data_IF_231854823544
#
_entry.id   IF_231854823544
#
_cell.length_a   1.000
_cell.length_b   1.000
_cell.length_c   1.000
_cell.angle_alpha   90.00
_cell.angle_beta   90.00
_cell.angle_gamma   90.00
#
_symmetry.space_group_name_H-M   'P 1'
#
loop_
_entity.id
_entity.type
_entity.pdbx_description
1 polymer ?
#
# COMPACT_ATOMS: atom_id res chain seq x y z
N UNK A 1 9.98 57.05 -5.65
CA UNK A 1 8.22 56.04 -5.38
C UNK A 1 8.20 55.43 -6.57
N UNK A 2 8.05 53.99 -6.73
CA UNK A 2 7.62 53.51 -7.93
C UNK A 2 8.40 51.86 -8.31
N UNK A 3 9.03 51.50 -8.24
CA UNK A 3 9.56 50.41 -8.25
C UNK A 3 9.95 49.34 -7.33
N UNK A 4 9.51 49.63 -6.52
CA UNK A 4 9.35 48.34 -5.21
C UNK A 4 8.44 48.22 -5.34
N UNK A 5 7.31 48.34 -5.29
CA UNK A 5 5.83 47.79 -5.33
C UNK A 5 5.50 46.51 -6.42
N UNK A 6 6.24 46.60 -7.45
CA UNK A 6 6.35 45.15 -8.62
C UNK A 6 6.61 44.32 -7.80
N UNK A 7 7.71 43.97 -7.58
CA UNK A 7 8.56 43.36 -6.88
C UNK A 7 7.91 42.53 -5.85
N UNK A 8 7.15 43.00 -4.80
CA UNK A 8 6.40 42.38 -4.30
C UNK A 8 4.98 41.44 -5.02
N UNK A 9 4.50 41.69 -5.35
CA UNK A 9 3.52 41.43 -6.24
C UNK A 9 3.77 39.66 -7.08
N UNK A 10 5.08 39.25 -7.62
CA UNK A 10 5.51 38.71 -8.50
C UNK A 10 5.77 37.39 -7.31
N UNK A 11 6.28 37.20 -6.09
CA UNK A 11 6.10 36.60 -4.81
C UNK A 11 4.82 35.66 -4.64
N UNK A 12 3.75 36.26 -5.14
CA UNK A 12 2.40 35.46 -4.81
C UNK A 12 1.58 34.37 -5.54
N UNK A 13 2.78 34.21 -6.53
CA UNK A 13 1.70 33.08 -8.04
C UNK A 13 2.53 31.86 -7.34
N UNK A 14 3.50 31.64 -6.89
CA UNK A 14 4.58 30.26 -6.37
C UNK A 14 3.53 29.58 -5.16
N UNK A 15 2.44 29.58 -5.45
CA UNK A 15 1.91 28.45 -4.34
C UNK A 15 2.99 27.19 -5.07
N UNK A 16 3.66 25.95 -4.31
CA UNK A 16 3.59 25.05 -4.64
C UNK A 16 2.50 24.01 -4.02
N UNK A 17 1.62 24.13 -5.06
CA UNK A 17 0.83 23.33 -4.96
C UNK A 17 1.63 21.82 -4.54
N UNK A 18 1.40 21.26 -3.25
CA UNK A 18 2.23 19.88 -2.81
C UNK A 18 1.56 19.05 -4.26
N UNK A 19 1.94 18.56 -4.92
CA UNK A 19 1.38 17.45 -5.82
C UNK A 19 1.41 16.63 -4.30
N UNK A 20 -0.23 16.00 -4.15
CA UNK A 20 -0.58 14.83 -3.66
C UNK A 20 0.31 13.36 -4.49
N UNK A 21 1.32 12.74 -3.91
CA UNK A 21 1.90 11.53 -4.56
C UNK A 21 0.44 10.85 -5.55
N UNK A 22 0.75 10.53 -6.50
CA UNK A 22 -0.54 9.75 -6.89
C UNK A 22 -0.62 8.40 -6.61
N UNK A 23 -1.46 8.16 -6.33
CA UNK A 23 -2.08 6.52 -5.41
C UNK A 23 -1.41 5.81 -6.51
N UNK A 24 -0.96 4.53 -6.02
CA UNK A 24 -0.26 3.15 -6.54
C UNK A 24 -0.95 2.69 -7.49
N UNK A 25 -2.19 2.58 -6.76
CA UNK A 25 -3.55 2.51 -7.77
C UNK A 25 -4.84 2.39 -6.81
N UNK A 26 -6.01 2.23 -7.36
CA UNK A 26 -7.58 2.45 -7.31
C UNK A 26 -8.23 1.25 -7.65
N UNK A 27 -9.14 0.59 -7.17
CA UNK A 27 -10.02 -0.43 -7.68
C UNK A 27 -11.71 -0.08 -7.11
N UNK A 28 -12.33 0.32 -7.89
CA UNK A 28 -13.71 0.84 -7.49
C UNK A 28 -14.80 -0.44 -8.06
N UNK A 29 -15.49 -1.05 -7.47
CA UNK A 29 -16.14 -2.22 -8.08
C UNK A 29 -17.39 -1.69 -8.85
N UNK A 30 -17.55 -2.00 -9.90
CA UNK A 30 -18.49 -1.70 -10.75
C UNK A 30 -19.71 -2.68 -10.59
N UNK A 31 -19.71 -3.20 -9.85
CA UNK A 31 -20.40 -4.46 -9.62
C UNK A 31 -21.59 -4.20 -8.00
N UNK A 32 -21.01 -3.39 -7.16
CA UNK A 32 -21.32 -2.66 -6.11
C UNK A 32 -21.34 -1.22 -6.32
N UNK A 33 -22.78 -0.37 -6.30
CA UNK A 33 -23.16 0.61 -6.67
C UNK A 33 -23.46 1.25 -5.21
N UNK A 34 -23.49 2.89 -5.43
CA UNK A 34 -24.05 3.28 -4.31
C UNK A 34 -25.87 3.22 -4.73
N UNK A 35 -26.10 2.43 -3.90
CA UNK A 35 -27.78 2.38 -4.31
C UNK A 35 -29.24 3.20 -3.73
N UNK A 36 -28.60 4.02 -2.98
CA UNK A 36 -29.46 5.29 -2.14
C UNK A 36 -28.21 6.83 -1.58
N UNK A 37 -29.08 7.70 -1.04
CA UNK A 37 -28.11 8.67 -0.55
C UNK A 37 -27.41 8.96 0.63
N UNK A 38 -28.52 7.63 1.56
CA UNK A 38 -27.78 7.33 2.64
C UNK A 38 -26.34 6.56 2.92
N UNK A 39 -26.35 5.60 2.03
CA UNK A 39 -24.77 5.13 1.49
C UNK A 39 -23.82 6.04 1.56
N UNK A 40 -24.13 6.85 0.22
CA UNK A 40 -23.15 7.99 0.01
C UNK A 40 -23.26 8.70 1.48
N UNK A 41 -24.06 8.92 2.10
CA UNK A 41 -23.68 9.82 2.92
C UNK A 41 -22.73 9.29 4.44
N UNK A 42 -23.00 7.91 4.16
CA UNK A 42 -22.60 7.04 5.80
C UNK A 42 -21.05 6.65 5.21
N UNK A 43 -20.63 7.08 3.92
CA UNK A 43 -19.19 7.12 3.29
C UNK A 43 -18.72 8.06 3.37
N UNK A 44 -19.51 9.38 3.41
CA UNK A 44 -18.52 10.72 3.41
C UNK A 44 -18.27 10.82 5.09
N UNK A 45 -19.48 10.10 5.77
CA UNK A 45 -18.85 10.25 7.64
C UNK A 45 -17.94 9.17 7.67
N UNK A 46 -18.01 7.90 7.62
CA UNK A 46 -16.73 7.49 7.57
C UNK A 46 -15.54 7.52 7.18
N UNK A 47 -15.45 8.25 6.31
CA UNK A 47 -13.76 8.28 5.85
C UNK A 47 -13.51 9.37 6.68
N UNK A 48 -13.92 10.41 7.47
CA UNK A 48 -12.89 11.17 8.02
C UNK A 48 -12.75 10.72 9.46
N UNK A 49 -13.53 9.39 9.63
CA UNK A 49 -13.84 8.27 11.26
C UNK A 49 -11.81 7.86 10.96
N UNK A 50 -11.91 7.04 9.43
CA UNK A 50 -10.82 6.25 9.12
C UNK A 50 -9.47 7.08 9.04
N UNK A 51 -9.67 7.95 8.42
CA UNK A 51 -8.56 9.45 8.80
C UNK A 51 -8.11 9.35 10.12
N UNK A 52 -8.90 9.75 11.20
CA UNK A 52 -8.59 10.01 12.21
C UNK A 52 -8.01 9.02 13.22
N UNK A 53 -8.93 7.86 13.06
CA UNK A 53 -8.32 7.02 13.56
C UNK A 53 -6.99 6.15 13.37
N UNK A 54 -6.36 6.07 11.86
CA UNK A 54 -5.44 5.72 11.45
C UNK A 54 -4.30 6.55 12.11
N UNK A 55 -4.53 7.97 12.06
CA UNK A 55 -3.52 8.63 12.13
C UNK A 55 -3.03 8.63 13.58
N UNK A 56 -3.97 7.78 14.63
CA UNK A 56 -3.69 7.68 15.93
C UNK A 56 -3.29 6.54 16.31
N UNK A 57 -3.53 5.28 15.01
CA UNK A 57 -3.33 3.77 15.76
C UNK A 57 -2.39 3.28 14.93
N UNK A 58 -2.08 4.18 13.54
CA UNK A 58 -1.71 3.25 12.45
C UNK A 58 -2.34 2.74 11.66
N UNK A 59 -3.52 2.54 12.18
CA UNK A 59 -5.07 1.52 11.87
C UNK A 59 -6.25 1.77 12.35
N UNK A 60 -7.09 1.55 11.31
CA UNK A 60 -8.58 1.42 12.19
C UNK A 60 -9.57 0.44 11.05
N UNK A 61 -10.09 -0.44 11.73
CA UNK A 61 -11.29 -0.77 11.51
C UNK A 61 -12.55 -0.46 12.11
N UNK A 62 -13.78 -0.20 10.96
CA UNK A 62 -15.15 0.58 11.89
C UNK A 62 -15.82 0.53 10.80
N UNK A 63 -17.08 1.00 11.42
CA UNK A 63 -18.60 1.20 10.00
C UNK A 63 -19.12 1.80 11.00
N UNK A 64 -20.27 2.47 9.69
CA UNK A 64 -20.73 4.06 10.08
C UNK A 64 -22.66 3.50 9.56
N UNK A 65 -23.38 3.53 10.01
CA UNK A 65 -24.58 3.54 9.45
C UNK A 65 -24.94 2.06 9.92
N UNK A 66 -26.28 1.55 9.85
CA UNK A 66 -26.86 0.71 10.28
C UNK A 66 -28.37 0.09 9.48
N UNK A 67 -27.94 -1.05 9.56
CA UNK A 67 -28.87 -2.49 8.63
C UNK A 67 -28.29 -2.28 7.35
N UNK A 68 -29.24 -1.78 6.10
CA UNK A 68 -28.65 -2.04 4.78
C UNK A 68 -27.77 -0.92 4.06
N UNK A 69 -28.05 0.08 5.64
CA UNK A 69 -27.02 1.30 4.57
C UNK A 69 -25.78 1.12 5.56
N UNK A 70 -25.62 0.31 6.24
CA UNK A 70 -24.32 0.34 7.05
C UNK A 70 -22.89 0.03 6.20
N UNK A 71 -22.06 0.75 6.26
CA UNK A 71 -20.45 0.98 5.46
C UNK A 71 -19.50 0.27 6.58
N UNK A 72 -18.62 -0.54 6.02
CA UNK A 72 -17.69 -1.27 6.59
C UNK A 72 -16.62 -0.54 6.72
N UNK A 73 -15.73 -0.31 6.72
CA UNK A 73 -13.89 0.48 6.39
C UNK A 73 -12.67 0.00 7.31
N UNK A 74 -11.70 -0.06 6.33
CA UNK A 74 -10.68 -0.08 7.16
C UNK A 74 -9.43 0.71 6.46
N UNK A 75 -8.53 1.45 7.36
CA UNK A 75 -7.28 2.30 6.76
C UNK A 75 -5.98 1.55 7.94
N UNK A 76 -4.99 1.81 7.05
CA UNK A 76 -4.14 1.22 7.58
C UNK A 76 -2.65 1.90 6.65
N UNK A 77 -1.61 2.28 7.75
CA UNK A 77 -0.34 2.60 7.22
C UNK A 77 0.36 1.88 7.18
N UNK A 78 1.53 1.76 6.23
CA UNK A 78 2.43 0.77 6.58
C UNK A 78 3.82 0.86 7.81
N UNK A 79 3.62 0.00 8.45
CA UNK A 79 4.13 0.05 9.16
C UNK A 79 5.67 0.58 9.99
N UNK A 80 6.24 0.81 9.32
CA UNK A 80 7.82 1.70 9.60
C UNK A 80 7.34 3.45 9.11
N UNK A 81 6.58 3.75 8.64
CA UNK A 81 6.00 5.06 8.70
C UNK A 81 5.70 5.81 9.43
N UNK A 82 6.17 7.30 9.74
CA UNK A 82 5.88 8.03 10.67
C UNK A 82 4.42 8.53 10.70
N UNK A 83 4.52 9.18 11.87
CA UNK A 83 3.12 9.93 11.80
C UNK A 83 2.83 11.25 11.14
N UNK A 84 4.00 11.95 10.44
CA UNK A 84 3.42 12.73 9.19
C UNK A 84 3.06 12.29 7.84
N UNK A 85 3.81 11.05 7.54
CA UNK A 85 3.86 10.64 6.39
C UNK A 85 2.75 10.01 6.05
N UNK A 86 2.34 9.01 7.38
CA UNK A 86 0.86 8.45 7.82
C UNK A 86 -0.34 9.14 7.67
N UNK A 87 -0.35 10.52 8.13
CA UNK A 87 -1.24 11.09 8.10
C UNK A 87 -1.29 12.26 6.41
N UNK A 88 -0.38 12.11 6.24
CA UNK A 88 -0.42 12.58 4.55
C UNK A 88 -1.12 12.17 3.99
N UNK A 89 -0.63 10.16 3.90
CA UNK A 89 -0.84 9.57 2.75
C UNK A 89 -2.42 9.47 2.94
N UNK A 90 -3.02 9.07 4.05
CA UNK A 90 -4.41 8.74 4.72
C UNK A 90 -4.88 10.17 3.95
N UNK A 91 -4.85 11.32 4.55
CA UNK A 91 -5.83 12.24 4.36
C UNK A 91 -5.96 12.31 2.47
N UNK A 92 -4.80 11.93 1.55
CA UNK A 92 -5.01 11.68 0.51
C UNK A 92 -6.10 10.77 -0.26
N UNK A 93 -5.86 9.51 0.60
CA UNK A 93 -6.29 8.30 0.18
C UNK A 93 -7.94 8.72 0.47
N UNK A 94 -8.25 9.24 1.44
CA UNK A 94 -9.52 9.43 2.13
C UNK A 94 -10.05 10.41 0.50
N UNK A 95 -9.40 11.95 0.51
CA UNK A 95 -9.94 12.31 -1.08
C UNK A 95 -10.22 12.11 -1.72
N UNK A 96 -9.07 11.19 -2.53
CA UNK A 96 -8.84 10.85 -4.11
C UNK A 96 -9.74 9.27 -4.16
N UNK A 97 -10.23 8.28 -3.00
CA UNK A 97 -10.91 7.05 -3.37
C UNK A 97 -12.46 7.68 -3.55
N UNK A 98 -12.75 8.46 -2.54
CA UNK A 98 -14.24 9.50 -3.22
C UNK A 98 -14.23 9.94 -4.61
N UNK A 99 -13.30 10.77 -4.98
CA UNK A 99 -13.48 11.52 -6.48
C UNK A 99 -13.31 10.22 -7.44
N UNK A 100 -12.49 9.60 -7.35
CA UNK A 100 -11.81 8.52 -8.42
C UNK A 100 -12.94 7.40 -8.33
N UNK A 101 -13.80 7.13 -7.47
CA UNK A 101 -15.15 5.94 -7.09
C UNK A 101 -16.33 6.94 -6.52
N UNK A 102 -16.70 7.56 -7.67
CA UNK A 102 -18.19 8.89 -7.11
C UNK A 102 -19.25 7.42 -6.83
N UNK A 103 -19.52 6.79 -7.52
CA UNK A 103 -20.52 5.91 -7.79
C UNK A 103 -20.51 4.60 -7.27
N UNK A 104 -19.20 3.59 -6.62
CA UNK A 104 -19.11 2.80 -6.25
C UNK A 104 -19.30 2.87 -4.51
N UNK A 105 -20.13 1.47 -4.22
CA UNK A 105 -20.66 1.42 -2.50
C UNK A 105 -19.22 0.14 -2.03
N UNK A 106 -18.51 -0.29 -2.83
CA UNK A 106 -16.99 -0.82 -2.47
C UNK A 106 -15.89 -0.54 -3.51
N UNK A 107 -14.90 0.23 -2.66
CA UNK A 107 -13.87 0.78 -3.13
C UNK A 107 -13.03 0.70 -2.22
N UNK A 108 -11.28 0.91 -2.89
CA UNK A 108 -9.71 0.14 -2.38
C UNK A 108 -8.72 1.63 -3.00
N UNK A 109 -7.94 1.83 -2.10
CA UNK A 109 -7.03 2.60 -2.52
C UNK A 109 -5.57 2.73 -2.04
N UNK A 110 -4.50 2.20 -2.93
CA UNK A 110 -3.30 1.87 -2.60
C UNK A 110 -2.44 3.19 -2.47
N UNK A 111 -1.93 3.59 -1.41
CA UNK A 111 -0.07 4.08 -1.67
C UNK A 111 0.88 3.52 -1.43
N UNK A 112 1.82 4.22 -1.61
CA UNK A 112 3.33 3.44 -1.23
C UNK A 112 3.32 3.58 0.47
N UNK A 113 2.97 4.01 1.28
CA UNK A 113 2.63 4.44 2.43
C UNK A 113 1.27 4.07 3.28
N UNK A 114 0.19 4.01 2.69
CA UNK A 114 -1.34 3.30 3.29
C UNK A 114 -2.10 2.70 2.68
N UNK A 115 -2.98 2.15 3.20
CA UNK A 115 -3.91 1.45 2.24
C UNK A 115 -5.54 1.92 2.68
N UNK A 116 -6.61 1.94 2.33
CA UNK A 116 -7.79 2.44 2.24
C UNK A 116 -9.12 1.64 1.82
N UNK A 117 -9.49 0.97 2.54
CA UNK A 117 -10.89 0.35 1.93
C UNK A 117 -12.37 0.61 2.31
N UNK A 118 -13.26 0.56 1.59
CA UNK A 118 -15.10 0.58 2.49
C UNK A 118 -15.24 -0.23 1.33
N UNK A 119 -16.52 -1.09 1.80
CA UNK A 119 -17.21 -1.62 1.59
C UNK A 119 -18.96 -1.52 2.06
N UNK A 120 -19.99 -1.99 1.41
CA UNK A 120 -21.05 -2.09 2.37
C UNK A 120 -21.70 -3.54 2.42
N UNK A 121 -20.33 -4.73 1.94
CA UNK A 121 -20.35 -5.81 2.92
C UNK A 121 -19.05 -5.89 3.62
N UNK A 122 -19.52 -6.83 5.14
CA UNK A 122 -18.46 -7.04 6.01
C UNK A 122 -17.45 -7.72 5.16
N UNK A 123 -15.88 -7.09 5.58
CA UNK A 123 -15.11 -7.70 5.10
C UNK A 123 -13.83 -7.82 6.14
N UNK A 124 -13.96 -7.38 7.73
CA UNK A 124 -13.06 -7.57 8.20
C UNK A 124 -12.64 -9.22 8.58
N UNK A 125 -11.66 -9.45 8.81
CA UNK A 125 -10.92 -10.52 9.03
C UNK A 125 -11.24 -12.10 8.14
N UNK A 126 -11.76 -11.26 6.92
CA UNK A 126 -11.35 -11.91 5.44
C UNK A 126 -10.79 -11.76 4.57
N UNK A 127 -9.73 -12.54 3.61
CA UNK A 127 -9.30 -13.31 2.79
C UNK A 127 -9.32 -12.36 1.46
N UNK A 128 -8.72 -10.88 1.02
CA UNK A 128 -9.30 -10.58 -0.67
C UNK A 128 -7.75 -10.40 -1.25
N UNK A 129 -7.50 -11.63 -1.78
CA UNK A 129 -6.80 -11.68 -2.95
C UNK A 129 -7.45 -11.32 -4.24
N UNK A 130 -8.75 -10.93 -4.40
CA UNK A 130 -9.75 -10.86 -5.89
C UNK A 130 -8.83 -9.97 -6.67
N UNK A 131 -8.58 -8.59 -6.08
CA UNK A 131 -7.92 -7.76 -7.17
C UNK A 131 -6.69 -7.36 -6.79
N UNK A 132 -6.01 -7.61 -7.47
CA UNK A 132 -4.06 -7.23 -6.63
C UNK A 132 -3.44 -6.00 -8.06
N UNK A 133 -2.76 -5.19 -7.31
CA UNK A 133 -2.08 -4.73 -8.22
C UNK A 133 -0.34 -5.27 -7.99
N UNK A 134 0.29 -5.52 -9.33
CA UNK A 134 1.72 -5.62 -9.30
C UNK A 134 2.62 -4.87 -9.74
N UNK A 135 3.68 -4.66 -9.17
CA UNK A 135 5.06 -3.68 -9.98
C UNK A 135 6.12 -4.71 -9.65
N UNK A 136 6.80 -4.98 -11.36
CA UNK A 136 8.22 -5.45 -11.31
C UNK A 136 8.71 -4.66 -11.86
N UNK A 137 10.37 -5.00 -12.10
CA UNK A 137 11.01 -4.12 -12.17
C UNK A 137 11.34 -5.07 -13.79
N UNK A 138 11.71 -3.93 -14.43
CA UNK A 138 12.10 -4.29 -15.88
C UNK A 138 13.36 -5.37 -15.97
N UNK A 139 14.46 -4.36 -15.36
CA UNK A 139 15.88 -5.87 -15.00
C UNK A 139 15.69 -7.03 -14.43
N UNK A 140 16.57 -7.75 -14.89
CA UNK A 140 16.43 -9.22 -14.59
C UNK A 140 18.10 -9.09 -13.48
N UNK A 141 17.87 -9.73 -12.25
CA UNK A 141 19.06 -10.00 -11.60
C UNK A 141 20.38 -11.26 -12.62
N UNK A 142 21.27 -11.14 -12.31
CA UNK A 142 22.57 -11.83 -13.07
C UNK A 142 22.85 -13.06 -12.62
N UNK A 143 22.28 -13.44 -11.18
CA UNK A 143 22.50 -15.08 -10.53
C UNK A 143 20.97 -15.19 -9.91
N UNK A 144 20.13 -16.16 -10.82
CA UNK A 144 19.00 -15.75 -10.24
C UNK A 144 18.78 -16.94 -9.34
N UNK A 145 19.51 -17.96 -9.74
CA UNK A 145 19.74 -19.55 -8.73
C UNK A 145 19.80 -18.57 -7.13
N UNK A 146 21.27 -17.96 -7.08
CA UNK A 146 21.21 -17.51 -5.73
C UNK A 146 19.95 -16.45 -5.24
N UNK A 147 19.98 -15.67 -6.04
CA UNK A 147 19.15 -15.00 -5.50
C UNK A 147 17.54 -15.32 -4.90
N UNK A 148 16.96 -15.58 -6.22
CA UNK A 148 15.83 -16.87 -5.72
C UNK A 148 16.09 -17.67 -4.19
N UNK A 149 16.87 -18.07 -4.04
CA UNK A 149 16.87 -18.89 -2.76
C UNK A 149 17.05 -18.43 -1.49
N UNK A 150 18.17 -16.85 -1.65
CA UNK A 150 18.13 -15.36 -0.58
C UNK A 150 16.97 -14.94 0.05
N UNK A 151 16.18 -14.94 -1.42
CA UNK A 151 14.70 -14.14 -1.57
C UNK A 151 13.44 -15.00 -0.85
N UNK A 152 13.85 -16.32 -1.18
CA UNK A 152 13.04 -17.09 -0.64
C UNK A 152 13.09 -17.66 0.68
N UNK A 153 14.11 -17.69 1.40
CA UNK A 153 14.76 -17.93 2.97
C UNK A 153 14.75 -16.07 3.93
N UNK A 154 14.50 -15.43 2.85
CA UNK A 154 14.31 -14.03 3.66
C UNK A 154 12.39 -13.88 3.84
N UNK A 155 11.78 -13.95 2.77
CA UNK A 155 10.16 -14.08 2.64
C UNK A 155 9.49 -15.10 3.40
N UNK A 156 10.29 -16.21 3.53
CA UNK A 156 9.66 -16.96 4.70
C UNK A 156 10.21 -16.55 6.19
N UNK A 157 11.11 -15.93 6.61
CA UNK A 157 11.16 -15.24 7.30
C UNK A 157 10.39 -13.99 8.10
N UNK A 158 10.32 -13.38 7.10
CA UNK A 158 9.57 -11.96 7.37
C UNK A 158 8.11 -12.27 7.77
N UNK A 159 7.80 -13.39 7.09
CA UNK A 159 6.29 -13.57 7.14
C UNK A 159 5.95 -14.62 8.27
N UNK A 160 7.11 -15.05 8.53
CA UNK A 160 6.84 -16.05 10.09
C UNK A 160 6.47 -14.76 11.14
N UNK A 161 7.66 -13.78 10.89
CA UNK A 161 7.85 -12.79 11.89
C UNK A 161 6.32 -12.07 11.79
N UNK A 162 5.75 -11.68 10.36
CA UNK A 162 4.24 -10.76 10.46
C UNK A 162 3.26 -11.12 11.08
N UNK A 163 3.18 -12.88 10.96
CA UNK A 163 2.06 -13.27 11.68
C UNK A 163 2.14 -13.87 13.25
N UNK A 164 2.95 -12.84 14.20
CA UNK A 164 3.14 -13.47 15.22
C UNK A 164 2.06 -11.95 15.46
N UNK A 165 1.13 -12.24 16.77
CA UNK A 165 0.69 -11.13 17.15
C UNK A 165 0.84 -9.77 17.52
N UNK A 166 2.33 -9.86 18.46
CA UNK A 166 2.85 -8.30 18.68
C UNK A 166 3.32 -7.61 17.17
N UNK A 167 3.64 -8.15 16.14
CA UNK A 167 3.96 -7.92 15.34
C UNK A 167 2.88 -7.00 14.03
N UNK A 168 1.83 -7.12 14.26
CA UNK A 168 0.78 -6.52 14.08
C UNK A 168 0.25 -6.83 12.49
N UNK A 169 1.02 -7.87 11.62
CA UNK A 169 1.03 -8.17 10.21
C UNK A 169 2.28 -8.10 9.49
N UNK A 170 2.92 -7.48 10.35
CA UNK A 170 4.21 -6.65 9.92
C UNK A 170 5.68 -7.06 9.89
N UNK A 171 6.27 -7.54 9.22
CA UNK A 171 7.80 -8.19 8.42
C UNK A 171 7.89 -7.50 8.32
N UNK A 172 9.81 -7.08 7.87
CA UNK A 172 10.97 -6.94 7.37
C UNK A 172 12.33 -7.34 7.52
N UNK A 173 12.80 -7.28 6.76
CA UNK A 173 14.37 -7.90 6.75
C UNK A 173 15.26 -7.59 5.82
N UNK A 174 16.08 -7.90 5.34
CA UNK A 174 17.80 -7.59 4.61
C UNK A 174 18.39 -8.97 4.68
N UNK A 175 19.34 -9.55 3.36
CA UNK A 175 19.98 -10.14 3.97
C UNK A 175 21.23 -9.57 2.46
N UNK A 176 22.59 -10.27 2.61
CA UNK A 176 23.44 -9.86 1.97
C UNK A 176 23.54 -10.88 0.60
N UNK A 177 23.19 -10.57 -0.46
CA UNK A 177 23.69 -11.13 -1.66
C UNK A 177 25.05 -11.38 -2.27
N UNK A 178 25.90 -10.09 -1.94
CA UNK A 178 27.34 -10.14 -2.10
C UNK A 178 27.88 -8.84 -1.01
N UNK A 179 29.50 -8.72 -1.23
CA UNK A 179 29.67 -7.42 -0.15
C UNK A 179 28.59 -6.23 -0.65
N UNK A 180 28.38 -5.80 -2.19
CA UNK A 180 28.23 -4.56 -2.46
C UNK A 180 26.76 -4.12 -2.54
N UNK A 181 25.85 -5.91 -2.47
CA UNK A 181 24.33 -5.91 -2.64
C UNK A 181 23.81 -6.49 -1.46
N UNK A 182 22.68 -5.48 -1.29
CA UNK A 182 21.84 -6.04 0.05
C UNK A 182 20.34 -6.31 -0.90
N UNK A 183 19.86 -7.28 -0.67
CA UNK A 183 18.16 -7.60 -0.57
C UNK A 183 17.63 -7.05 0.30
N UNK A 184 16.38 -6.19 -0.07
CA UNK A 184 15.42 -5.59 1.41
C UNK A 184 14.20 -6.07 1.22
N UNK A 185 13.27 -6.52 1.94
CA UNK A 185 12.00 -7.10 2.08
C UNK A 185 10.96 -6.97 3.31
N UNK A 186 9.71 -6.33 2.39
CA UNK A 186 8.88 -5.74 3.64
C UNK A 186 7.68 -7.40 3.58
N UNK A 187 6.99 -7.04 4.49
CA UNK A 187 5.25 -8.16 4.24
C UNK A 187 4.85 -7.35 5.04
N UNK A 188 3.29 -7.03 4.64
CA UNK A 188 2.53 -6.37 5.93
C UNK A 188 0.71 -7.16 5.37
N UNK A 189 0.27 -8.01 6.11
CA UNK A 189 -1.22 -7.97 6.21
C UNK A 189 -1.74 -6.71 6.73
N UNK A 190 -3.53 -6.78 6.53
CA UNK A 190 -3.85 -5.63 7.05
C UNK A 190 -4.35 -6.67 8.71
N UNK A 191 -4.32 -5.29 9.31
CA UNK A 191 -4.64 -5.46 10.89
C UNK A 191 -5.73 -6.48 11.36
N UNK A 192 -6.88 -6.65 10.44
CA UNK A 192 -7.94 -7.23 11.01
C UNK A 192 -7.77 -8.70 10.92
N UNK A 193 -6.69 -9.32 10.10
CA UNK A 193 -6.83 -10.30 9.75
C UNK A 193 -6.03 -11.48 11.19
N UNK A 194 -6.54 -12.21 11.90
CA UNK A 194 -5.79 -13.53 12.34
C UNK A 194 -4.60 -14.16 12.07
N UNK A 195 -3.86 -14.82 12.74
CA UNK A 195 -2.73 -15.56 12.63
C UNK A 195 -2.80 -16.50 10.99
N UNK A 196 -3.41 -17.38 10.62
CA UNK A 196 -4.06 -18.08 9.61
C UNK A 196 -4.53 -17.41 8.37
N UNK A 197 -5.41 -16.31 8.27
CA UNK A 197 -5.52 -15.77 7.05
C UNK A 197 -4.76 -14.65 6.54
N UNK A 198 -3.62 -14.21 7.53
CA UNK A 198 -2.18 -13.54 7.20
C UNK A 198 -1.73 -14.16 6.38
N UNK A 199 -1.10 -15.59 6.85
CA UNK A 199 -0.58 -16.48 6.33
C UNK A 199 -0.70 -16.77 4.87
N UNK A 200 -2.46 -16.84 5.44
CA UNK A 200 -2.64 -17.89 3.31
C UNK A 200 -2.43 -16.68 2.95
N UNK A 201 -2.77 -15.53 3.08
CA UNK A 201 -2.73 -14.12 2.29
C UNK A 201 -1.10 -13.77 1.37
N UNK A 202 -0.28 -14.18 2.53
CA UNK A 202 0.89 -13.67 2.13
C UNK A 202 1.70 -14.82 1.39
N UNK A 203 1.18 -16.20 1.70
CA UNK A 203 1.89 -17.22 1.18
C UNK A 203 1.04 -16.69 -0.91
N UNK A 204 -0.27 -16.42 -1.05
CA UNK A 204 -0.49 -16.45 -2.24
C UNK A 204 -0.32 -14.98 -2.77
N UNK A 205 0.37 -14.03 -1.84
CA UNK A 205 1.24 -12.92 -2.92
C UNK A 205 2.93 -13.78 -3.03
N UNK A 206 3.54 -14.76 -2.48
CA UNK A 206 4.89 -14.93 -3.00
C UNK A 206 4.44 -15.61 -4.14
N UNK A 207 3.61 -16.56 -3.72
CA UNK A 207 3.59 -17.48 -5.38
C UNK A 207 3.23 -17.10 -6.49
N UNK A 208 3.25 -15.39 -6.61
CA UNK A 208 3.16 -14.89 -7.91
C UNK A 208 4.42 -14.37 -7.68
N UNK A 209 5.61 -14.39 -7.29
CA UNK A 209 6.69 -14.60 -7.32
C UNK A 209 7.39 -15.72 -8.71
N UNK A 210 6.69 -16.90 -8.40
CA UNK A 210 6.95 -17.78 -9.41
C UNK A 210 6.24 -17.53 -10.58
N UNK A 211 5.54 -17.04 -10.94
CA UNK A 211 4.37 -16.40 -12.47
C UNK A 211 5.53 -16.07 -13.03
N UNK A 212 5.55 -16.95 -14.49
CA UNK A 212 6.55 -16.67 -15.74
C UNK A 212 5.99 -15.71 -16.04
N UNK A 213 6.83 -14.17 -16.22
CA UNK A 213 6.64 -13.04 -16.92
C UNK A 213 6.69 -11.99 -15.85
N UNK A 214 6.24 -12.25 -14.72
CA UNK A 214 6.53 -11.12 -14.09
C UNK A 214 7.20 -10.63 -12.92
N UNK A 215 7.18 -11.30 -11.88
CA UNK A 215 8.26 -11.03 -10.78
C UNK A 215 9.60 -12.03 -10.90
N UNK A 216 9.56 -13.19 -11.66
CA UNK A 216 10.70 -14.18 -11.35
C UNK A 216 11.59 -13.56 -11.86
N UNK A 217 12.80 -13.95 -11.11
CA UNK A 217 14.09 -13.73 -11.98
C UNK A 217 14.39 -11.75 -11.68
N UNK A 218 13.28 -10.65 -11.69
CA UNK A 218 13.33 -9.53 -11.30
C UNK A 218 14.23 -9.07 -10.02
N UNK A 219 15.04 -7.39 -10.20
CA UNK A 219 15.48 -7.03 -9.36
C UNK A 219 14.76 -5.88 -8.28
N UNK A 220 13.46 -6.09 -8.34
CA UNK A 220 12.62 -5.89 -7.27
C UNK A 220 10.83 -6.13 -7.94
N UNK A 221 10.08 -6.47 -7.06
CA UNK A 221 8.30 -6.74 -7.25
C UNK A 221 7.91 -6.51 -6.13
N UNK A 222 6.37 -5.65 -6.28
CA UNK A 222 5.30 -5.21 -5.27
C UNK A 222 4.29 -6.70 -5.70
N UNK A 223 3.59 -6.76 -4.93
CA UNK A 223 2.26 -7.50 -4.83
C UNK A 223 1.19 -6.31 -3.49
N UNK A 224 0.04 -6.11 -4.28
CA UNK A 224 -0.65 -5.52 -3.39
C UNK A 224 -1.89 -5.74 -3.71
N UNK A 225 -2.37 -6.81 -2.71
CA UNK A 225 -3.99 -7.02 -2.31
C UNK A 225 -4.59 -5.82 -1.40
N UNK A 226 -5.80 -6.67 -1.18
CA UNK A 226 -6.56 -6.07 -0.20
C UNK A 226 -6.01 -6.19 1.41
N UNK A 227 -6.01 -7.67 1.09
CA UNK A 227 -5.84 -8.06 2.43
C UNK A 227 -3.94 -8.21 3.36
N UNK A 228 -3.24 -7.96 1.89
CA UNK A 228 -1.54 -8.03 1.58
C UNK A 228 -0.80 -7.36 1.36
N UNK A 229 0.46 -7.01 1.48
CA UNK A 229 1.42 -6.46 0.89
C UNK A 229 2.68 -6.95 0.73
N UNK A 230 3.09 -7.38 0.03
CA UNK A 230 4.74 -7.62 -0.04
C UNK A 230 5.58 -7.40 -1.05
N UNK A 231 6.66 -6.92 -1.15
CA UNK A 231 7.52 -5.99 -1.71
C UNK A 231 9.43 -6.42 -1.65
N UNK A 232 9.98 -6.55 -2.34
CA UNK A 232 11.53 -6.44 -1.95
C UNK A 232 12.16 -5.88 -3.82
N UNK A 233 13.08 -5.14 -2.89
CA UNK A 233 13.95 -4.43 -3.89
C UNK A 233 15.41 -4.63 -3.19
N UNK A 234 16.20 -3.86 -4.23
CA UNK A 234 18.06 -4.03 -4.04
C UNK A 234 18.63 -2.74 -3.40
N UNK A 235 17.65 -1.96 -3.15
CA UNK A 235 17.76 -0.77 -2.58
C UNK A 235 16.73 -0.77 -1.11
N UNK A 236 17.02 0.20 -0.02
CA UNK A 236 16.40 0.81 0.75
C UNK A 236 15.20 1.14 0.78
N UNK A 237 14.02 0.91 1.37
CA UNK A 237 12.62 1.21 0.93
C UNK A 237 11.66 1.27 2.33
N UNK A 238 12.18 1.10 3.37
CA UNK A 238 11.26 0.75 4.65
C UNK A 238 12.35 1.87 5.72
N UNK A 239 11.51 2.48 6.72
CA UNK A 239 12.43 3.02 7.62
C UNK A 239 12.65 2.18 8.76
N UNK A 240 13.87 2.62 9.41
CA UNK A 240 15.14 3.64 8.88
C UNK A 240 15.66 3.14 7.89
N UNK A 241 15.60 4.00 6.82
CA UNK A 241 16.31 4.06 5.48
C UNK A 241 17.64 3.68 5.62
N UNK A 242 18.55 2.72 5.64
CA UNK A 242 20.35 2.31 5.43
C UNK A 242 20.65 3.53 4.79
N UNK A 243 21.46 4.13 5.04
CA UNK A 243 22.00 5.45 4.29
C UNK A 243 23.37 4.95 3.19
N UNK A 244 23.39 3.68 2.97
CA UNK A 244 25.06 2.68 2.37
C UNK A 244 24.74 1.81 1.19
N UNK A 245 23.44 1.72 0.99
CA UNK A 245 23.02 1.08 -0.60
C UNK A 245 22.75 2.14 -1.41
N UNK A 246 23.01 3.30 -2.33
CA UNK A 246 22.98 3.80 -3.25
C UNK A 246 22.45 3.47 -4.41
N UNK A 247 23.39 2.12 -4.19
CA UNK A 247 23.59 1.48 -6.04
C UNK A 247 22.70 1.04 -6.93
N UNK A 248 20.98 0.93 -6.07
CA UNK A 248 20.16 0.53 -7.17
C UNK A 248 19.02 2.10 -6.95
N UNK A 249 19.21 1.61 -8.56
CA UNK A 249 17.85 3.19 -8.56
C UNK A 249 16.76 3.05 -8.55
N UNK A 250 16.10 3.83 -7.73
CA UNK A 250 14.81 3.34 -6.94
C UNK A 250 13.17 4.06 -7.75
N UNK A 251 13.87 4.86 -9.39
CA UNK A 251 13.55 5.65 -10.47
C UNK A 251 12.28 4.32 -10.64
N UNK A 252 11.10 5.05 -10.84
CA UNK A 252 9.61 4.30 -11.29
C UNK A 252 10.02 4.11 -12.88
N UNK A 253 10.52 4.38 -13.66
CA UNK A 253 10.44 4.39 -14.73
C UNK A 253 11.46 3.19 -15.30
N UNK A 254 11.97 2.09 -14.07
CA UNK A 254 11.87 0.89 -14.28
C UNK A 254 10.96 -0.20 -13.78
N UNK A 255 10.06 0.54 -13.61
CA UNK A 255 8.90 -0.98 -13.27
C UNK A 255 7.75 -0.57 -14.07
N UNK A 256 7.13 -2.30 -14.30
CA UNK A 256 6.01 -1.91 -14.99
C UNK A 256 4.87 -2.33 -14.40
N UNK A 257 3.61 -2.12 -14.70
CA UNK A 257 2.58 -2.53 -13.73
C UNK A 257 1.49 -3.57 -14.37
N UNK A 258 1.31 -4.63 -13.61
CA UNK A 258 0.01 -5.75 -13.94
C UNK A 258 -1.12 -5.49 -13.00
N UNK A 259 -2.32 -5.60 -13.43
CA UNK A 259 -3.62 -5.91 -12.46
C UNK A 259 -4.40 -7.31 -13.12
N UNK A 260 -4.56 -8.14 -11.51
CA UNK A 260 -5.52 -8.69 -11.55
C UNK A 260 -6.63 -8.69 -10.95
N UNK A 261 -7.81 -8.62 -12.00
CA UNK A 261 -9.17 -8.86 -11.81
C UNK A 261 -9.69 -10.28 -11.72
N UNK A 262 -11.15 -10.14 -10.68
CA UNK A 262 -11.47 -11.06 -10.50
C UNK A 262 -12.37 -11.55 -11.41
#
# INVERSE_FOLDING_TARGET
>A
MGFLSHLLILLLLCTISAESADPSGVFCNTNANISNNQISSNIDRLLPQLVQGTILNGYIATSFGKAENQVYGLAQCRADVTGNDCKTCIESAATEIRKRCPKQADARIWYDYCFLRYDIKNFFGEVDTSYGIFYANVQNVTDPDTFNKELGALIDQISSEAVVPGNKGNGRGKTKLTPFLTLYALVQCTRDLSQLPCKQCLAIAVDTFNFPNFCNNKKGCRVLYSSCYVRYELYPFYFPLDSQDESANSSLAYYVSAVSKP
#
